data_IF_555071296369
#
_entry.id   IF_555071296369
#
_cell.length_a   1.000
_cell.length_b   1.000
_cell.length_c   1.000
_cell.angle_alpha   90.00
_cell.angle_beta   90.00
_cell.angle_gamma   90.00
#
_symmetry.space_group_name_H-M   'P 1'
#
loop_
_entity.id
_entity.type
_entity.pdbx_description
1 polymer ?
#
# COMPACT_ATOMS: atom_id res chain seq x y z
N UNK A 1 15.44 -3.79 -7.38
CA UNK A 1 16.11 -4.58 -6.44
C UNK A 1 15.46 -3.78 -5.06
N UNK A 2 14.92 -2.89 -4.77
CA UNK A 2 14.89 -2.72 -3.22
C UNK A 2 13.38 -3.58 -3.29
N UNK A 3 12.41 -3.28 -4.56
CA UNK A 3 10.76 -3.84 -4.58
C UNK A 3 11.13 -5.24 -3.99
N UNK A 4 12.08 -5.80 -5.17
CA UNK A 4 12.03 -7.53 -4.61
C UNK A 4 12.23 -8.02 -3.46
N UNK A 5 13.43 -7.31 -2.89
CA UNK A 5 13.38 -7.23 -1.73
C UNK A 5 13.16 -7.13 -0.27
N UNK A 6 11.92 -5.83 -0.92
CA UNK A 6 11.53 -6.07 0.56
C UNK A 6 10.05 -6.88 0.34
N UNK A 7 9.79 -7.55 -0.57
CA UNK A 7 9.02 -8.84 -0.25
C UNK A 7 9.58 -10.23 -0.21
N UNK A 8 10.73 -10.58 -0.23
CA UNK A 8 11.41 -11.18 0.07
C UNK A 8 11.88 -11.46 1.44
N UNK A 9 12.26 -9.95 2.01
CA UNK A 9 11.94 -9.70 3.62
C UNK A 9 10.93 -9.42 4.47
N UNK A 10 9.81 -9.52 3.68
CA UNK A 10 8.39 -9.20 4.30
C UNK A 10 7.89 -10.85 4.27
N UNK A 11 8.39 -11.75 3.48
CA UNK A 11 7.23 -12.88 3.26
C UNK A 11 8.79 -13.88 4.53
N UNK A 12 10.32 -13.48 4.30
CA UNK A 12 10.89 -14.32 5.30
C UNK A 12 11.00 -14.35 6.61
N UNK A 13 10.46 -13.04 7.01
CA UNK A 13 10.08 -12.32 8.53
C UNK A 13 9.01 -13.14 9.12
N UNK A 14 7.85 -13.36 8.33
CA UNK A 14 6.75 -14.50 8.74
C UNK A 14 6.75 -15.88 8.71
N UNK A 15 7.43 -15.75 7.99
CA UNK A 15 7.57 -17.73 7.30
C UNK A 15 9.14 -18.01 7.20
N UNK A 16 9.83 -18.83 8.84
CA UNK A 16 10.88 -19.35 9.07
C UNK A 16 11.49 -20.49 7.74
N UNK A 17 10.69 -21.11 7.60
CA UNK A 17 10.61 -22.19 6.52
C UNK A 17 11.13 -21.39 5.20
N UNK A 18 10.69 -20.20 4.41
CA UNK A 18 11.53 -19.87 3.45
C UNK A 18 12.72 -18.88 3.82
N UNK A 19 12.95 -18.55 5.07
CA UNK A 19 14.32 -17.99 5.53
C UNK A 19 14.88 -19.25 4.79
N UNK A 20 14.78 -20.76 5.59
CA UNK A 20 16.12 -21.51 5.47
C UNK A 20 16.07 -21.73 4.15
N UNK A 21 15.07 -21.49 2.81
CA UNK A 21 15.15 -21.88 1.98
C UNK A 21 15.60 -20.68 0.67
N UNK A 22 16.14 -19.38 1.11
CA UNK A 22 15.48 -18.49 0.22
C UNK A 22 16.19 -18.80 -1.28
N UNK A 23 17.15 -19.22 -1.58
CA UNK A 23 17.23 -19.34 -2.77
C UNK A 23 16.39 -20.12 -3.80
N UNK A 24 15.82 -21.22 -3.31
CA UNK A 24 14.46 -21.77 -4.07
C UNK A 24 13.50 -20.40 -3.95
N UNK A 25 12.69 -19.91 -2.42
CA UNK A 25 11.97 -19.33 -3.25
C UNK A 25 12.26 -18.14 -3.87
N UNK A 26 13.41 -17.43 -3.86
CA UNK A 26 13.60 -16.39 -4.91
C UNK A 26 13.42 -16.84 -6.46
N UNK A 27 14.38 -17.84 -6.94
CA UNK A 27 13.87 -18.72 -8.11
C UNK A 27 12.33 -18.40 -8.58
N UNK A 28 11.45 -19.27 -7.01
CA UNK A 28 9.89 -19.27 -7.83
C UNK A 28 9.90 -18.60 -7.83
N UNK A 29 9.85 -17.16 -7.60
CA UNK A 29 9.68 -15.91 -6.93
C UNK A 29 9.37 -15.02 -8.54
N UNK A 30 10.76 -15.29 -9.26
CA UNK A 30 11.10 -14.60 -10.51
C UNK A 30 10.45 -15.64 -11.63
N UNK A 31 10.78 -16.50 -11.47
CA UNK A 31 9.65 -17.24 -12.38
C UNK A 31 8.34 -16.94 -12.52
N UNK A 32 7.88 -16.78 -11.28
CA UNK A 32 6.28 -16.29 -11.63
C UNK A 32 6.33 -15.06 -12.18
N UNK A 33 7.15 -14.24 -11.77
CA UNK A 33 6.81 -12.91 -12.41
C UNK A 33 7.89 -12.79 -14.01
N UNK A 34 8.25 -14.00 -14.57
CA UNK A 34 8.65 -14.20 -15.69
C UNK A 34 7.45 -14.45 -16.38
N UNK A 35 6.68 -15.29 -16.10
CA UNK A 35 5.68 -15.79 -16.54
C UNK A 35 4.37 -14.50 -16.81
N UNK A 36 4.27 -13.58 -15.62
CA UNK A 36 3.57 -12.67 -15.86
C UNK A 36 4.07 -11.58 -16.50
N UNK A 37 5.40 -11.76 -16.99
CA UNK A 37 5.73 -10.49 -17.24
C UNK A 37 5.64 -10.82 -19.32
N UNK A 38 5.52 -11.74 -19.27
CA UNK A 38 5.37 -12.22 -20.81
C UNK A 38 4.10 -11.74 -21.78
N UNK A 39 3.45 -11.59 -21.09
CA UNK A 39 2.10 -10.16 -21.67
C UNK A 39 2.63 -8.68 -22.38
N UNK A 40 3.44 -8.22 -21.26
CA UNK A 40 4.27 -6.96 -21.70
C UNK A 40 5.33 -6.79 -22.50
N UNK A 41 5.72 -8.30 -23.02
CA UNK A 41 6.78 -8.46 -24.34
C UNK A 41 5.91 -8.35 -25.87
N UNK A 42 4.26 -8.77 -25.39
CA UNK A 42 3.87 -8.90 -27.00
C UNK A 42 3.57 -7.21 -27.28
N UNK A 43 3.43 -7.39 -29.26
CA UNK A 43 2.97 -6.36 -29.49
C UNK A 43 1.89 -5.08 -28.90
N UNK A 44 0.87 -5.74 -28.20
CA UNK A 44 0.04 -4.97 -27.36
C UNK A 44 0.89 -4.71 -25.87
N UNK A 45 1.36 -5.26 -25.33
CA UNK A 45 2.30 -4.67 -24.03
C UNK A 45 2.68 -3.73 -23.63
N UNK A 46 2.55 -2.40 -24.44
CA UNK A 46 2.47 -1.04 -23.90
C UNK A 46 1.28 -0.81 -22.98
N UNK A 47 0.14 -1.05 -23.71
CA UNK A 47 -1.31 -1.18 -23.09
C UNK A 47 -1.25 -2.13 -21.87
N UNK A 48 -0.79 -3.31 -21.77
CA UNK A 48 -0.91 -3.84 -20.80
C UNK A 48 -0.21 -3.36 -19.68
N UNK A 49 1.32 -2.60 -19.93
CA UNK A 49 2.13 -1.96 -18.83
C UNK A 49 1.30 -0.61 -18.53
N UNK A 50 1.09 0.16 -19.62
CA UNK A 50 0.24 1.53 -19.04
C UNK A 50 -0.85 1.51 -18.26
N UNK A 51 -1.92 0.56 -18.05
CA UNK A 51 -2.97 -0.18 -17.65
C UNK A 51 -2.53 -0.58 -16.17
N UNK A 52 -1.58 -1.65 -15.75
CA UNK A 52 -0.75 -1.76 -14.55
C UNK A 52 -0.68 -0.50 -13.52
N UNK A 53 0.48 0.30 -14.77
CA UNK A 53 0.62 1.70 -13.98
C UNK A 53 0.10 2.40 -13.50
N UNK A 54 -0.90 2.51 -14.38
CA UNK A 54 -2.45 3.33 -13.47
C UNK A 54 -2.64 2.80 -12.90
N UNK A 55 -3.03 1.89 -12.90
CA UNK A 55 -4.44 1.12 -11.48
C UNK A 55 -3.53 0.95 -10.60
N UNK A 56 -2.43 -0.40 -10.62
CA UNK A 56 -1.71 -0.84 -9.59
C UNK A 56 -0.67 -0.41 -9.01
N UNK A 57 -0.15 0.62 -9.59
CA UNK A 57 0.94 1.52 -8.88
C UNK A 57 0.52 3.09 -8.86
N UNK A 58 0.19 3.37 -9.02
CA UNK A 58 -0.42 5.40 -8.60
C UNK A 58 -1.46 5.16 -7.82
N UNK A 59 -2.79 4.36 -8.32
CA UNK A 59 -3.77 4.45 -6.85
C UNK A 59 -3.48 3.64 -5.66
N UNK A 60 -3.50 2.72 -6.43
CA UNK A 60 -2.79 1.74 -5.18
C UNK A 60 -1.98 2.33 -3.95
N UNK A 61 -1.02 2.59 -4.47
CA UNK A 61 0.23 3.11 -3.79
C UNK A 61 -0.55 4.21 -2.86
N UNK A 62 -0.74 5.88 -3.70
CA UNK A 62 -1.73 6.57 -3.08
C UNK A 62 -2.55 6.34 -1.56
N UNK A 63 -3.39 5.17 -2.27
CA UNK A 63 -4.37 4.87 -0.89
C UNK A 63 -4.14 4.14 0.17
N UNK A 64 -2.80 3.14 0.12
CA UNK A 64 -2.16 2.61 0.65
C UNK A 64 -1.44 3.62 1.98
N UNK A 65 -1.10 4.96 0.82
CA UNK A 65 -0.20 5.34 2.32
C UNK A 65 -1.07 6.43 2.77
N UNK A 66 -2.08 6.42 2.48
CA UNK A 66 -3.05 7.31 2.86
C UNK A 66 -3.60 6.99 4.32
N UNK A 67 -4.09 5.57 3.87
CA UNK A 67 -4.37 4.90 5.17
C UNK A 67 -3.18 4.39 6.33
N UNK A 68 -1.92 4.71 6.12
CA UNK A 68 -0.56 4.25 6.61
C UNK A 68 -0.74 5.83 7.49
N UNK A 69 -0.45 6.53 6.71
CA UNK A 69 -0.91 7.97 6.94
C UNK A 69 -1.78 7.94 8.27
N UNK A 70 -2.95 8.05 8.33
CA UNK A 70 -3.58 8.05 9.28
C UNK A 70 -3.58 7.14 10.42
N UNK A 71 -3.52 6.01 10.12
CA UNK A 71 -3.09 4.59 10.62
C UNK A 71 -1.63 5.16 11.98
N UNK A 72 -0.60 6.17 11.78
CA UNK A 72 0.17 6.21 12.35
C UNK A 72 -0.02 7.45 12.78
N UNK A 73 -0.24 9.03 12.68
CA UNK A 73 -0.79 9.54 13.18
C UNK A 73 -1.85 9.74 14.06
N UNK A 74 -3.60 9.18 13.57
CA UNK A 74 -4.20 9.46 14.71
C UNK A 74 -5.23 7.46 15.55
N UNK A 75 -4.45 6.69 14.83
CA UNK A 75 -4.50 5.20 15.19
C UNK A 75 -3.31 5.01 16.55
N UNK A 76 -1.92 5.13 16.28
CA UNK A 76 -1.68 4.79 16.97
C UNK A 76 -1.14 5.81 18.04
N UNK A 77 -0.98 7.10 17.27
CA UNK A 77 -0.89 8.35 18.02
C UNK A 77 -0.12 9.07 18.06
N UNK A 78 0.67 10.08 18.12
CA UNK A 78 1.65 11.18 17.93
C UNK A 78 2.64 10.86 19.25
N UNK A 79 2.11 11.39 20.38
CA UNK A 79 2.88 10.79 21.34
C UNK A 79 3.61 9.35 21.28
N UNK A 80 3.43 8.17 21.17
CA UNK A 80 3.37 6.84 21.26
C UNK A 80 4.83 7.32 20.13
N UNK A 81 4.62 7.55 18.99
CA UNK A 81 5.71 8.22 17.99
C UNK A 81 6.67 8.69 18.27
N UNK A 82 6.41 9.75 19.06
CA UNK A 82 7.65 10.81 19.73
C UNK A 82 8.21 9.68 20.74
N UNK A 83 7.56 9.30 21.04
CA UNK A 83 8.64 9.02 22.50
C UNK A 83 9.67 7.39 21.58
N UNK A 84 8.61 6.49 20.90
CA UNK A 84 9.61 5.98 19.90
C UNK A 84 10.92 6.43 19.31
N UNK A 85 10.43 7.28 18.75
CA UNK A 85 11.84 8.37 18.02
C UNK A 85 12.71 8.58 19.30
N UNK A 86 12.35 9.01 19.83
CA UNK A 86 12.88 9.50 21.29
C UNK A 86 14.03 8.50 21.78
N UNK A 87 13.21 7.40 22.03
CA UNK A 87 13.90 6.17 22.63
C UNK A 87 15.54 5.32 21.48
N UNK A 88 14.82 5.88 20.11
CA UNK A 88 15.88 5.47 19.03
C UNK A 88 16.82 6.10 18.82
N UNK A 89 16.84 7.35 19.23
CA UNK A 89 17.66 9.16 18.16
C UNK A 89 18.07 9.47 19.68
N UNK A 90 17.81 9.09 21.04
CA UNK A 90 17.77 10.05 22.07
C UNK A 90 17.44 11.24 22.01
N UNK A 91 16.80 12.05 21.07
CA UNK A 91 16.16 13.70 20.51
C UNK A 91 14.81 13.71 20.59
N UNK A 92 13.74 14.56 20.81
CA UNK A 92 12.21 14.33 20.56
C UNK A 92 12.62 14.91 19.19
N UNK A 93 11.36 14.74 18.08
CA UNK A 93 11.10 15.37 16.85
C UNK A 93 10.68 16.50 17.22
N UNK A 94 11.28 17.56 16.64
CA UNK A 94 10.86 18.93 16.57
C UNK A 94 9.13 18.91 16.41
N UNK A 95 8.28 19.94 16.58
CA UNK A 95 7.04 20.60 16.61
C UNK A 95 6.54 20.27 14.61
N UNK A 96 7.44 20.91 14.48
CA UNK A 96 7.12 20.90 12.55
C UNK A 96 7.00 19.21 12.00
N UNK A 97 7.82 18.54 12.22
CA UNK A 97 7.97 17.25 11.80
C UNK A 97 6.69 16.87 12.63
N UNK A 98 6.22 16.92 13.83
CA UNK A 98 4.61 16.53 14.05
C UNK A 98 3.24 17.10 13.55
N UNK A 99 3.40 17.86 13.24
CA UNK A 99 2.36 18.54 12.62
C UNK A 99 2.52 17.79 11.00
N UNK A 100 3.12 17.94 10.61
CA UNK A 100 3.53 17.36 9.27
C UNK A 100 2.61 16.12 8.91
N UNK A 101 3.27 15.24 10.04
CA UNK A 101 2.35 13.78 9.90
C UNK A 101 1.19 13.73 10.46
N UNK A 102 0.86 14.51 11.33
CA UNK A 102 -0.63 14.77 11.83
C UNK A 102 -1.43 15.25 10.84
N UNK A 103 -1.01 16.46 10.46
CA UNK A 103 -1.82 17.90 9.48
C UNK A 103 -1.74 17.49 8.01
N UNK A 104 -0.33 17.92 7.44
CA UNK A 104 0.13 17.88 6.11
C UNK A 104 0.30 16.84 5.36
N UNK A 105 0.57 15.87 5.87
CA UNK A 105 0.84 14.29 4.90
C UNK A 105 -0.59 14.06 4.88
N UNK A 106 -1.80 13.66 6.00
CA UNK A 106 -2.93 13.01 5.30
C UNK A 106 -3.89 13.83 4.55
N UNK A 107 -3.57 15.52 4.45
CA UNK A 107 -4.34 16.23 4.08
C UNK A 107 -3.79 16.49 2.06
N UNK A 108 -2.69 16.61 1.88
CA UNK A 108 -2.42 16.72 0.86
C UNK A 108 -2.45 15.41 0.23
N UNK A 109 -1.48 13.94 0.58
CA UNK A 109 -2.38 12.58 0.24
C UNK A 109 -3.77 12.59 -0.52
N UNK A 110 -4.82 13.09 0.86
CA UNK A 110 -6.46 13.36 0.45
C UNK A 110 -6.16 14.16 -0.90
N UNK A 111 -5.79 15.05 -0.67
CA UNK A 111 -5.86 16.23 -2.00
C UNK A 111 -5.80 15.29 -3.62
N UNK A 112 -4.70 14.46 -3.29
CA UNK A 112 -3.85 13.82 -4.64
C UNK A 112 -4.85 12.89 -4.67
N UNK A 113 -5.49 12.23 -3.88
CA UNK A 113 -6.90 10.84 -3.83
C UNK A 113 -8.07 11.30 -4.60
N UNK A 114 -8.29 12.84 -4.20
CA UNK A 114 -9.52 13.41 -4.31
C UNK A 114 -9.42 14.14 -6.11
N UNK A 115 -8.38 14.66 -5.65
CA UNK A 115 -8.28 15.04 -7.48
C UNK A 115 -8.14 13.96 -8.44
N UNK A 116 -7.48 12.99 -8.55
CA UNK A 116 -7.22 11.64 -9.30
C UNK A 116 -8.16 10.98 -9.11
N UNK A 117 -9.12 11.09 -8.35
CA UNK A 117 -10.49 10.54 -8.50
C UNK A 117 -11.38 11.79 -9.91
N UNK A 118 -11.64 13.36 -9.56
CA UNK A 118 -12.39 14.13 -9.88
C UNK A 118 -11.64 13.76 -11.55
N UNK A 119 -10.51 14.22 -12.11
CA UNK A 119 -9.75 13.54 -13.48
C UNK A 119 -9.79 12.41 -13.68
N UNK A 120 -10.18 11.30 -13.52
CA UNK A 120 -10.82 9.93 -13.81
C UNK A 120 -11.29 10.46 -14.57
N UNK A 121 -11.27 10.59 -15.57
CA UNK A 121 -11.92 10.86 -17.14
C UNK A 121 -11.27 9.58 -17.46
N UNK A 122 -12.19 8.30 -18.18
CA UNK A 122 -11.02 7.12 -18.35
C UNK A 122 -10.17 7.19 -19.24
N UNK A 123 -8.80 6.38 -18.66
CA UNK A 123 -7.81 6.16 -19.03
C UNK A 123 -7.88 5.62 -20.33
N UNK A 124 -8.05 6.03 -21.67
CA UNK A 124 -7.78 5.83 -22.81
C UNK A 124 -6.56 6.41 -23.56
N UNK A 125 -5.73 5.71 -23.75
CA UNK A 125 -4.41 5.32 -24.36
C UNK A 125 -4.30 6.39 -25.49
N UNK A 126 -3.65 7.74 -25.52
CA UNK A 126 -4.10 8.89 -26.39
C UNK A 126 -4.66 9.81 -26.30
N UNK A 127 -4.46 10.70 -26.52
CA UNK A 127 -6.03 12.00 -27.02
C UNK A 127 -6.67 11.53 -27.74
N UNK A 128 -7.91 11.94 -27.70
CA UNK A 128 -9.06 12.23 -28.93
C UNK A 128 -8.62 12.34 -30.43
N UNK A 129 -7.42 13.09 -30.43
CA UNK A 129 -6.72 13.74 -31.39
C UNK A 129 -5.30 13.09 -32.29
N UNK A 130 -5.08 12.14 -31.26
CA UNK A 130 -3.55 10.72 -31.28
C UNK A 130 -4.92 9.41 -32.74
N UNK A 131 -3.36 9.40 -33.56
CA UNK A 131 -3.61 8.38 -34.50
C UNK A 131 -3.78 7.18 -33.84
N UNK A 132 -3.41 6.92 -32.30
CA UNK A 132 -3.19 5.96 -31.44
C UNK A 132 -4.22 5.93 -30.27
N UNK A 133 -5.47 6.46 -30.81
CA UNK A 133 -6.76 6.70 -29.64
C UNK A 133 -7.39 5.11 -29.63
N UNK A 134 -6.75 5.02 -28.32
CA UNK A 134 -7.56 2.90 -27.97
C UNK A 134 -8.31 3.05 -26.27
N UNK A 135 -9.37 3.43 -26.86
CA UNK A 135 -10.58 3.57 -25.69
C UNK A 135 -10.35 1.69 -24.50
N UNK A 136 -10.34 1.52 -23.78
CA UNK A 136 -10.04 0.78 -22.81
C UNK A 136 -11.41 -0.13 -22.73
N UNK A 137 -11.62 -1.37 -22.97
CA UNK A 137 -12.65 -2.33 -22.66
C UNK A 137 -13.62 -1.93 -21.01
N UNK A 138 -14.59 -1.79 -20.47
CA UNK A 138 -14.86 -1.63 -19.39
C UNK A 138 -14.28 -2.67 -18.49
N UNK A 139 -14.12 -3.73 -18.83
CA UNK A 139 -13.97 -4.67 -18.12
C UNK A 139 -12.15 -4.67 -18.12
N UNK A 140 -11.80 -4.08 -18.44
CA UNK A 140 -10.73 -3.91 -18.15
C UNK A 140 -10.23 -3.22 -17.04
N UNK A 141 -11.34 -2.01 -16.84
CA UNK A 141 -11.33 -0.95 -15.71
C UNK A 141 -11.53 -1.85 -14.95
N UNK A 142 -12.66 -2.51 -14.53
CA UNK A 142 -13.02 -3.24 -13.22
C UNK A 142 -11.61 -4.32 -12.80
N UNK A 143 -11.18 -4.48 -13.75
CA UNK A 143 -9.88 -5.73 -13.19
C UNK A 143 -9.37 -4.74 -12.76
N UNK A 144 -8.60 -3.49 -13.32
CA UNK A 144 -7.89 -2.43 -12.86
C UNK A 144 -8.23 -1.94 -11.35
N UNK A 145 -9.30 -1.80 -11.01
CA UNK A 145 -9.86 -1.73 -9.74
C UNK A 145 -10.25 -2.62 -8.95
N UNK A 146 -10.28 -3.92 -9.32
CA UNK A 146 -10.23 -4.98 -8.32
C UNK A 146 -8.75 -5.05 -7.80
N UNK A 147 -7.60 -4.98 -8.71
CA UNK A 147 -6.18 -4.77 -8.68
C UNK A 147 -5.55 -3.81 -7.34
N UNK A 148 -6.22 -2.89 -7.44
CA UNK A 148 -6.24 -1.68 -6.90
C UNK A 148 -6.53 -2.00 -5.59
N UNK A 149 -7.76 -2.36 -5.44
CA UNK A 149 -8.53 -2.29 -3.83
C UNK A 149 -7.96 -3.46 -3.09
N UNK A 150 -7.57 -4.96 -4.16
CA UNK A 150 -7.07 -6.06 -3.63
C UNK A 150 -5.31 -5.45 -2.44
N UNK A 151 -4.88 -4.88 -2.92
CA UNK A 151 -3.83 -4.52 -2.18
C UNK A 151 -4.49 -3.54 -0.54
N UNK A 152 -5.55 -2.50 -1.06
CA UNK A 152 -5.94 -1.95 0.15
C UNK A 152 -6.38 -2.24 1.25
N UNK A 153 -7.64 -3.98 0.71
CA UNK A 153 -8.06 -4.49 1.62
C UNK A 153 -7.39 -5.17 2.67
N UNK A 154 -5.88 -5.27 1.65
CA UNK A 154 -5.05 -5.84 3.31
C UNK A 154 -5.29 -5.57 4.34
N UNK A 155 -5.18 -3.88 4.35
CA UNK A 155 -5.22 -3.00 6.04
C UNK A 155 -6.28 -2.91 6.99
N UNK A 156 -7.98 -3.09 6.40
CA UNK A 156 -9.03 -3.22 7.03
C UNK A 156 -8.87 -4.65 7.63
N UNK A 157 -8.64 -5.68 6.89
CA UNK A 157 -9.00 -6.81 7.03
C UNK A 157 -8.12 -7.65 8.01
N UNK A 158 -6.86 -7.40 8.04
CA UNK A 158 -6.14 -7.43 9.22
C UNK A 158 -6.24 -6.71 10.42
N UNK A 159 -6.96 -5.45 10.75
CA UNK A 159 -7.67 -5.35 11.73
C UNK A 159 -8.56 -5.68 11.81
N UNK A 160 -9.57 -5.92 10.94
CA UNK A 160 -10.76 -6.71 11.49
C UNK A 160 -10.33 -8.19 12.38
N UNK A 161 -9.55 -9.15 11.40
CA UNK A 161 -8.87 -10.50 11.99
C UNK A 161 -8.69 -9.99 13.10
N UNK A 162 -7.54 -9.13 13.67
CA UNK A 162 -7.17 -8.87 15.33
C UNK A 162 -8.45 -8.93 16.23
N UNK A 163 -8.93 -7.91 15.62
CA UNK A 163 -10.07 -7.70 16.62
C UNK A 163 -11.21 -9.01 16.85
N UNK A 164 -11.39 -10.11 15.70
CA UNK A 164 -11.90 -11.01 15.82
C UNK A 164 -11.01 -12.33 16.64
N UNK A 165 -9.89 -12.48 16.87
CA UNK A 165 -8.87 -13.29 17.72
C UNK A 165 -8.49 -12.65 18.72
N UNK A 166 -8.59 -11.32 18.91
CA UNK A 166 -8.68 -10.61 19.99
C UNK A 166 -10.01 -10.17 21.01
N UNK A 167 -10.97 -10.67 20.27
CA UNK A 167 -12.51 -10.71 20.81
C UNK A 167 -12.99 -11.63 21.76
N UNK A 168 -11.97 -12.99 22.08
CA UNK A 168 -12.36 -13.88 23.09
C UNK A 168 -11.49 -13.34 24.55
N UNK A 169 -10.93 -11.86 24.27
CA UNK A 169 -10.37 -11.26 25.50
C UNK A 169 -10.78 -9.64 25.67
N UNK A 170 -11.58 -8.99 25.20
CA UNK A 170 -12.40 -7.73 24.48
C UNK A 170 -11.46 -6.76 25.99
N UNK A 171 -11.84 -7.41 27.51
CA UNK A 171 -11.56 -6.96 28.93
C UNK A 171 -10.69 -6.74 28.85
N UNK A 172 -9.62 -7.71 27.74
CA UNK A 172 -7.54 -7.10 28.00
C UNK A 172 -7.25 -6.29 27.55
N UNK A 173 -7.59 -5.91 26.03
CA UNK A 173 -7.62 -4.79 25.59
C UNK A 173 -7.44 -3.60 25.43
N UNK A 174 -8.99 -3.31 25.84
CA UNK A 174 -9.34 -1.95 26.58
C UNK A 174 -8.58 -2.20 27.33
N UNK A 175 -8.39 -2.62 28.75
CA UNK A 175 -7.74 -2.85 29.56
C UNK A 175 -6.00 -2.00 29.40
N UNK A 176 -5.60 -2.87 28.33
CA UNK A 176 -4.44 -2.27 28.24
C UNK A 176 -4.00 -1.32 27.27
N UNK A 177 -5.06 -0.85 26.46
CA UNK A 177 -4.91 0.37 26.23
C UNK A 177 -5.20 2.08 26.87
N UNK A 178 -6.11 1.13 27.82
CA UNK A 178 -6.15 2.78 29.12
C UNK A 178 -4.66 2.28 29.85
N UNK A 179 -4.37 1.17 29.71
CA UNK A 179 -3.08 1.06 31.69
C UNK A 179 -1.58 1.88 30.19
N UNK A 180 -1.48 2.09 29.41
CA UNK A 180 -0.68 2.87 28.19
C UNK A 180 -1.23 4.42 27.99
N UNK A 181 -2.09 4.62 28.66
CA UNK A 181 -2.67 6.01 28.90
C UNK A 181 -2.34 7.00 29.79
N UNK A 182 -1.90 6.29 30.86
CA UNK A 182 -1.59 6.39 32.34
C UNK A 182 -0.28 6.43 33.12
#
# INVERSE_FOLDING_TARGET
>A
FGGSEAIITALSDVFPVLRQHREWFVGILFSFYFIIGIPSCTNAGIYFVELLQNYAAFYSIIIAVLFEAIAVSWLYGIKRISEDIQEMLGTKPGKFWIITWCLVAPVFLGGIVVSGLIQHTHPNYGKSDDPFYYEYPKWSHVIGWMFALSSVICIPAVAIYQLIIERGNLSTVIRRKKKENL
#
